data_IF_091872285516
#
_entry.id   IF_091872285516
#
_cell.length_a   1.000
_cell.length_b   1.000
_cell.length_c   1.000
_cell.angle_alpha   90.00
_cell.angle_beta   90.00
_cell.angle_gamma   90.00
#
_symmetry.space_group_name_H-M   'P 1'
#
loop_
_entity.id
_entity.type
_entity.pdbx_description
1 polymer ?
#
# COMPACT_ATOMS: atom_id res chain seq x y z
N UNK A 1 -7.62 33.98 25.79
CA UNK A 1 -9.26 33.68 24.60
C UNK A 1 -8.83 32.89 23.96
N UNK A 2 -9.63 31.50 24.23
CA UNK A 2 -9.28 30.39 23.61
C UNK A 2 -9.76 30.35 21.68
N UNK A 3 -9.10 30.38 20.98
CA UNK A 3 -9.95 30.09 19.75
C UNK A 3 -10.60 29.20 19.38
N UNK A 4 -11.63 29.32 19.75
CA UNK A 4 -12.75 28.11 19.31
C UNK A 4 -12.79 27.33 18.44
N UNK A 5 -12.57 26.15 18.17
CA UNK A 5 -12.23 25.28 16.70
C UNK A 5 -14.03 24.95 16.76
N UNK A 6 -14.41 25.57 15.23
CA UNK A 6 -15.70 24.99 15.21
C UNK A 6 -15.52 23.87 14.21
N UNK A 7 -15.94 22.52 14.89
CA UNK A 7 -16.19 21.15 14.43
C UNK A 7 -17.16 21.63 13.39
N UNK A 8 -16.96 20.64 11.94
CA UNK A 8 -17.96 20.37 10.93
C UNK A 8 -18.33 19.28 11.04
N UNK A 9 -19.84 18.44 11.16
CA UNK A 9 -20.25 17.03 10.94
C UNK A 9 -20.43 17.23 9.42
N UNK A 10 -20.01 16.11 8.96
CA UNK A 10 -20.14 15.55 6.87
C UNK A 10 -20.97 14.09 7.41
N UNK A 11 -22.36 14.42 6.54
CA UNK A 11 -23.11 13.36 6.54
C UNK A 11 -22.73 11.83 6.13
N UNK A 12 -22.79 11.02 6.81
CA UNK A 12 -22.22 9.67 6.22
C UNK A 12 -20.64 9.27 7.17
N UNK A 13 -20.17 10.22 7.86
CA UNK A 13 -18.83 10.00 8.97
C UNK A 13 -19.52 10.49 10.41
N UNK A 14 -19.45 8.82 10.89
CA UNK A 14 -19.40 8.49 11.99
C UNK A 14 -18.07 8.82 12.94
N UNK A 15 -17.19 8.79 12.15
CA UNK A 15 -15.96 8.50 13.39
C UNK A 15 -14.84 9.78 12.85
N UNK A 16 -14.47 10.42 13.27
CA UNK A 16 -13.04 11.68 13.27
C UNK A 16 -11.97 11.13 13.41
N UNK A 17 -10.75 11.41 13.11
CA UNK A 17 -9.67 11.79 13.00
C UNK A 17 -8.25 10.84 12.22
N UNK A 18 -9.24 10.23 11.60
CA UNK A 18 -8.46 9.72 10.96
C UNK A 18 -8.14 9.86 9.38
N UNK A 19 -7.31 10.46 8.78
CA UNK A 19 -6.97 11.32 8.00
C UNK A 19 -6.16 10.54 6.78
N UNK A 20 -5.71 9.48 6.83
CA UNK A 20 -4.81 8.46 5.89
C UNK A 20 -6.16 7.19 5.88
N UNK A 21 -6.74 6.85 4.92
CA UNK A 21 -7.57 6.01 4.06
C UNK A 21 -6.37 4.80 3.72
N UNK A 22 -6.66 3.37 4.80
CA UNK A 22 -5.27 1.86 3.87
C UNK A 22 -6.58 1.18 3.07
N UNK A 23 -6.02 1.56 2.41
CA UNK A 23 -6.84 0.10 0.93
C UNK A 23 -5.95 -1.16 1.16
N UNK A 24 -6.50 -1.91 1.57
CA UNK A 24 -5.92 -3.45 2.22
C UNK A 24 -6.62 -4.39 1.36
N UNK A 25 -5.44 -5.27 0.44
CA UNK A 25 -5.99 -6.55 -0.19
C UNK A 25 -6.22 -7.52 0.68
N UNK A 26 -7.00 -8.61 0.31
CA UNK A 26 -7.70 -9.47 0.93
C UNK A 26 -6.40 -10.74 0.87
N UNK A 27 -5.49 -10.60 2.11
CA UNK A 27 -4.76 -11.28 2.22
C UNK A 27 -4.36 -11.83 3.78
N UNK A 28 -4.01 -13.15 3.46
CA UNK A 28 -3.89 -14.22 4.71
C UNK A 28 -2.37 -13.85 5.53
N UNK A 29 -2.21 -13.01 5.97
CA UNK A 29 -0.68 -13.59 6.05
C UNK A 29 -0.26 -12.44 7.73
N UNK A 30 0.53 -12.54 8.26
CA UNK A 30 0.63 -11.33 9.55
C UNK A 30 1.18 -9.86 9.13
N UNK A 31 0.76 -9.11 9.87
CA UNK A 31 1.43 -7.95 9.74
C UNK A 31 2.07 -7.32 10.92
N UNK A 32 3.83 -7.39 10.84
CA UNK A 32 4.11 -6.69 12.33
C UNK A 32 3.89 -5.29 12.25
N UNK A 33 4.24 -4.71 13.45
CA UNK A 33 4.37 -3.46 13.75
C UNK A 33 5.57 -2.95 12.83
N UNK A 34 5.34 -1.61 11.71
CA UNK A 34 6.10 -1.67 10.56
C UNK A 34 5.69 -1.97 9.08
N UNK A 35 4.43 -2.74 8.98
CA UNK A 35 3.59 -3.12 8.17
C UNK A 35 2.68 -1.57 8.08
N UNK A 36 1.89 -1.45 6.63
CA UNK A 36 0.90 -0.38 6.63
C UNK A 36 -0.65 -1.52 6.74
N UNK A 37 -0.21 -2.62 7.54
CA UNK A 37 -1.65 -3.27 7.65
C UNK A 37 -1.99 -3.61 9.02
N UNK A 38 -0.74 -2.97 10.28
CA UNK A 38 -1.28 -2.75 10.96
C UNK A 38 -1.00 -1.51 11.95
N UNK A 39 -2.19 -0.86 12.86
CA UNK A 39 -2.26 0.26 13.30
C UNK A 39 -1.53 0.70 14.19
N UNK A 40 -0.46 -0.27 15.04
CA UNK A 40 0.21 0.42 15.85
C UNK A 40 2.00 0.44 14.90
N UNK A 41 1.78 0.82 13.65
CA UNK A 41 2.91 1.34 12.81
C UNK A 41 2.76 2.68 12.45
N UNK A 42 2.13 3.23 12.84
CA UNK A 42 0.95 4.81 13.06
C UNK A 42 1.33 5.69 14.18
N UNK A 43 2.23 6.94 14.44
CA UNK A 43 2.25 7.29 15.63
C UNK A 43 0.25 8.50 15.36
N UNK A 44 -0.43 8.13 14.90
CA UNK A 44 -1.56 8.66 14.47
C UNK A 44 -2.57 7.56 14.02
N UNK A 45 -3.65 7.98 13.94
CA UNK A 45 -5.10 7.05 13.77
C UNK A 45 -5.22 7.37 12.45
N UNK A 46 -5.36 5.90 11.63
CA UNK A 46 -5.76 5.93 10.36
C UNK A 46 -6.79 4.37 9.97
N UNK A 47 -7.64 4.79 9.08
CA UNK A 47 -8.30 3.64 9.07
C UNK A 47 -8.15 2.95 7.59
N UNK A 48 -8.64 1.68 7.70
CA UNK A 48 -8.48 0.57 7.23
C UNK A 48 -9.67 0.29 6.47
N UNK A 49 -9.89 0.00 5.00
CA UNK A 49 -10.77 -1.07 4.41
C UNK A 49 -10.73 -1.89 3.78
N UNK A 50 -11.19 -2.95 4.01
CA UNK A 50 -10.41 -4.40 3.13
C UNK A 50 -11.18 -4.69 1.64
N UNK A 51 -10.57 -5.14 0.59
CA UNK A 51 -10.92 -5.32 -0.91
C UNK A 51 -11.34 -6.90 -0.81
N UNK A 52 -12.39 -7.14 -0.35
CA UNK A 52 -12.74 -8.58 -0.71
C UNK A 52 -12.98 -9.22 -1.95
N UNK A 53 -11.69 -10.12 -2.16
CA UNK A 53 -12.13 -10.53 -4.15
C UNK A 53 -10.28 -9.97 -4.56
N UNK A 54 -10.04 -9.32 -3.82
CA UNK A 54 -8.40 -8.54 -4.48
C UNK A 54 -7.61 -9.54 -3.64
N UNK A 55 -7.41 -10.44 -4.32
CA UNK A 55 -6.21 -11.89 -3.49
C UNK A 55 -4.99 -11.26 -4.10
N UNK A 56 -4.11 -11.92 -3.72
CA UNK A 56 -2.71 -12.05 -4.02
C UNK A 56 -2.37 -12.36 -5.72
N UNK A 57 -3.18 -13.34 -6.10
CA UNK A 57 -3.38 -14.32 -7.58
C UNK A 57 -4.08 -12.95 -8.61
N UNK A 58 -4.85 -11.95 -8.36
CA UNK A 58 -5.43 -11.41 -8.88
C UNK A 58 -5.34 -10.22 -9.09
N UNK A 59 -4.14 -9.60 -7.93
CA UNK A 59 -4.05 -8.25 -8.46
C UNK A 59 -2.49 -8.57 -8.71
N UNK A 60 -1.50 -9.18 -7.98
CA UNK A 60 -0.15 -9.27 -8.43
C UNK A 60 0.29 -10.77 -9.53
N UNK A 61 0.00 -11.41 -9.32
CA UNK A 61 0.50 -12.69 -10.08
C UNK A 61 -0.06 -12.72 -11.45
N UNK A 62 -1.75 -12.50 -11.40
CA UNK A 62 -2.63 -12.88 -12.92
C UNK A 62 -3.13 -11.56 -12.15
N UNK A 63 -3.10 -10.55 -12.87
CA UNK A 63 -3.82 -8.56 -12.73
C UNK A 63 -5.07 -9.15 -13.19
N UNK A 64 -6.08 -9.03 -12.41
CA UNK A 64 -7.56 -8.97 -13.34
C UNK A 64 -8.02 -7.72 -13.10
N UNK A 65 -8.41 -6.78 -14.20
CA UNK A 65 -9.12 -5.75 -14.43
C UNK A 65 -10.42 -5.31 -13.51
N UNK A 66 -10.99 -6.91 -13.79
CA UNK A 66 -12.42 -6.87 -12.82
C UNK A 66 -12.30 -6.78 -11.33
N UNK A 67 -11.53 -6.33 -10.72
CA UNK A 67 -10.99 -6.07 -9.20
C UNK A 67 -10.70 -4.51 -9.56
N UNK A 68 -10.36 -3.63 -10.54
CA UNK A 68 -10.81 -2.24 -9.93
C UNK A 68 -11.65 -1.81 -9.58
N UNK A 69 -13.27 -1.96 -9.50
CA UNK A 69 -14.37 -1.69 -9.11
C UNK A 69 -14.43 -1.60 -8.11
N UNK A 70 -13.98 -2.84 -7.10
CA UNK A 70 -13.90 -2.87 -5.77
C UNK A 70 -12.68 -1.77 -5.45
N UNK A 71 -11.67 -1.71 -5.77
CA UNK A 71 -10.70 -0.85 -4.94
C UNK A 71 -11.64 0.45 -5.24
N UNK A 72 -12.18 0.82 -6.31
CA UNK A 72 -12.74 2.26 -5.98
C UNK A 72 -13.85 2.41 -5.34
N UNK A 73 -14.72 1.33 -5.07
CA UNK A 73 -15.58 1.36 -3.88
C UNK A 73 -15.25 1.72 -2.82
N UNK A 74 -14.26 0.93 -2.17
CA UNK A 74 -13.09 1.00 -0.79
C UNK A 74 -12.95 2.37 -0.87
N UNK A 75 -12.40 3.25 -1.74
CA UNK A 75 -11.80 4.56 -1.94
C UNK A 75 -13.10 5.34 -1.22
N UNK A 76 -14.81 5.15 -2.14
CA UNK A 76 -15.37 5.72 -1.87
C UNK A 76 -15.62 6.03 -0.56
N UNK A 77 -15.96 4.70 0.21
CA UNK A 77 -16.07 4.46 1.45
C UNK A 77 -15.42 5.42 2.10
N UNK A 78 -14.07 5.19 2.12
CA UNK A 78 -13.00 5.80 3.05
C UNK A 78 -13.39 7.24 2.93
N UNK A 79 -13.58 7.95 1.65
CA UNK A 79 -13.97 9.22 1.60
C UNK A 79 -14.65 9.60 2.23
N UNK A 80 -16.28 8.75 2.38
CA UNK A 80 -17.20 9.13 2.38
C UNK A 80 -17.03 9.37 3.92
N UNK A 81 -16.54 8.53 4.86
CA UNK A 81 -16.00 8.37 6.11
C UNK A 81 -14.86 9.66 6.84
N UNK A 82 -14.57 10.30 5.57
CA UNK A 82 -13.88 12.02 5.82
C UNK A 82 -12.21 11.46 5.54
N UNK A 83 -11.36 10.62 5.29
CA UNK A 83 -9.84 10.77 5.09
C UNK A 83 -9.48 11.70 4.34
N UNK A 84 -8.87 12.32 4.16
CA UNK A 84 -7.67 13.14 3.15
C UNK A 84 -7.25 12.56 2.71
N UNK A 85 -6.64 11.31 2.32
CA UNK A 85 -5.73 11.18 1.75
C UNK A 85 -6.34 9.55 1.18
N UNK A 86 -5.66 9.01 0.26
CA UNK A 86 -6.06 7.01 0.29
C UNK A 86 -4.34 6.44 -0.20
N UNK A 87 -4.12 5.25 0.44
CA UNK A 87 -3.05 4.56 0.14
C UNK A 87 -3.28 3.12 -0.16
N UNK A 88 -2.66 2.20 -0.38
CA UNK A 88 -2.11 0.71 -0.74
C UNK A 88 -1.34 0.46 -0.19
N UNK A 89 -1.73 -1.04 0.54
CA UNK A 89 -0.77 -1.77 1.61
C UNK A 89 -0.07 -2.32 1.21
N UNK A 90 0.25 -2.72 -0.61
CA UNK A 90 1.25 -3.28 -1.51
C UNK A 90 1.89 -2.61 -2.48
N UNK A 91 3.08 -2.99 -2.93
CA UNK A 91 3.90 -1.62 -4.17
C UNK A 91 3.30 -2.30 -5.33
N UNK A 92 3.27 -3.57 -5.56
CA UNK A 92 2.05 -3.66 -6.87
C UNK A 92 0.74 -3.36 -7.48
N UNK A 93 0.13 -2.27 -6.16
CA UNK A 93 -1.32 -1.80 -6.34
C UNK A 93 -0.67 -0.30 -7.51
N UNK A 94 0.37 -0.10 -7.78
CA UNK A 94 0.84 0.74 -8.62
C UNK A 94 -0.14 0.70 -10.06
N UNK A 95 -0.35 -0.41 -10.56
CA UNK A 95 -1.50 -0.51 -11.54
C UNK A 95 -2.99 0.00 -11.91
N UNK A 96 -3.42 0.43 -10.05
CA UNK A 96 -4.06 1.16 -10.25
C UNK A 96 -4.40 2.30 -9.74
N UNK A 97 -2.96 2.78 -9.71
CA UNK A 97 -2.94 4.46 -9.44
C UNK A 97 -3.59 5.49 -10.37
N UNK A 98 -3.32 5.45 -11.92
CA UNK A 98 -4.14 6.32 -12.95
C UNK A 98 -5.90 6.43 -12.45
N UNK A 99 -5.91 5.12 -12.26
CA UNK A 99 -7.42 4.91 -12.73
C UNK A 99 -8.18 5.32 -11.08
N UNK A 100 -7.13 5.20 -9.96
CA UNK A 100 -8.51 5.58 -8.97
C UNK A 100 -7.69 6.91 -8.39
N UNK A 101 -6.98 7.69 -8.78
CA UNK A 101 -6.50 8.93 -8.68
C UNK A 101 -7.49 9.58 -9.54
N UNK A 102 -7.79 9.49 -10.53
CA UNK A 102 -9.27 10.00 -11.47
C UNK A 102 -10.20 9.56 -10.76
N UNK A 103 -10.63 9.03 -9.59
CA UNK A 103 -11.84 9.37 -9.23
C UNK A 103 -12.45 9.72 -8.30
N UNK A 104 -11.42 10.72 -7.22
CA UNK A 104 -11.09 11.03 -5.69
C UNK A 104 -10.52 12.36 -5.98
N UNK A 105 -11.04 13.45 -5.46
CA UNK A 105 -11.06 14.88 -5.22
C UNK A 105 -9.84 14.87 -3.65
N UNK A 106 -9.67 13.59 -3.24
CA UNK A 106 -8.40 13.28 -2.12
C UNK A 106 -7.25 12.97 -2.93
N UNK A 107 -5.77 13.09 -2.57
CA UNK A 107 -4.33 12.62 -2.55
C UNK A 107 -4.64 11.05 -2.74
N UNK A 108 -4.40 10.07 -4.02
CA UNK A 108 -4.15 8.95 -3.80
C UNK A 108 -2.68 8.48 -3.88
N UNK A 109 -2.33 7.48 -3.20
CA UNK A 109 -1.08 7.07 -3.40
C UNK A 109 -1.02 4.89 -3.57
N UNK A 110 -1.10 4.82 -4.08
CA UNK A 110 -1.38 3.83 -4.28
C UNK A 110 -0.48 2.62 -3.89
N UNK A 111 1.17 3.10 -4.19
CA UNK A 111 2.39 2.32 -3.92
C UNK A 111 3.43 3.45 -3.27
N UNK A 112 4.21 2.87 -2.84
CA UNK A 112 5.85 3.65 -2.85
C UNK A 112 6.43 3.68 -3.52
N UNK A 113 6.27 2.68 -4.92
CA UNK A 113 6.53 3.18 -6.20
C UNK A 113 6.79 4.40 -6.83
N UNK A 114 5.84 5.53 -6.56
CA UNK A 114 6.05 6.61 -6.72
C UNK A 114 6.75 7.42 -5.79
N UNK A 115 7.61 6.95 -5.09
CA UNK A 115 8.80 7.81 -4.46
C UNK A 115 10.00 8.05 -5.48
N UNK A 116 10.04 7.17 -6.38
CA UNK A 116 11.43 7.26 -7.52
C UNK A 116 11.90 7.93 -7.78
N UNK A 117 10.82 8.82 -8.30
CA UNK A 117 11.75 10.33 -9.08
C UNK A 117 11.93 11.26 -8.41
N UNK A 118 11.87 11.29 -6.77
CA UNK A 118 11.71 11.97 -5.96
C UNK A 118 13.56 11.61 -4.93
N UNK A 119 13.25 10.09 -4.90
CA UNK A 119 14.66 9.42 -4.45
C UNK A 119 15.63 9.36 -5.68
N UNK A 120 15.62 9.25 -6.69
CA UNK A 120 16.42 9.48 -7.80
C UNK A 120 16.43 11.17 -7.88
N UNK A 121 16.35 12.12 -7.98
CA UNK A 121 16.93 13.33 -7.55
C UNK A 121 17.91 13.65 -6.25
N UNK A 122 17.39 12.77 -5.41
CA UNK A 122 18.87 13.45 -4.20
C UNK A 122 19.36 12.40 -4.51
N UNK A 123 20.18 11.57 -5.21
CA UNK A 123 21.11 10.64 -5.67
C UNK A 123 22.25 11.62 -6.26
N UNK A 124 23.48 11.05 -6.26
CA UNK A 124 24.59 11.70 -6.91
C UNK A 124 24.78 11.54 -8.17
N UNK A 125 25.39 12.27 -9.07
CA UNK A 125 25.17 11.44 -11.03
C UNK A 125 25.78 10.53 -10.98
N UNK A 126 25.04 9.21 -11.41
CA UNK A 126 25.83 7.96 -11.47
C UNK A 126 25.07 6.72 -10.51
N UNK A 127 24.61 7.31 -9.69
CA UNK A 127 23.72 6.33 -8.50
C UNK A 127 22.45 5.94 -9.34
N UNK A 128 22.23 5.07 -8.21
CA UNK A 128 20.78 4.32 -8.79
C UNK A 128 20.02 4.13 -7.58
N UNK A 129 18.60 4.38 -8.00
CA UNK A 129 17.94 3.67 -6.98
C UNK A 129 17.81 2.39 -6.39
N UNK A 130 17.68 1.68 -5.67
CA UNK A 130 17.56 0.04 -4.66
C UNK A 130 16.23 -0.21 -4.62
N UNK A 131 15.79 -0.98 -5.39
CA UNK A 131 14.52 -1.77 -4.67
C UNK A 131 14.28 -2.99 -4.73
N UNK A 132 14.34 -3.31 -3.19
CA UNK A 132 14.35 -4.55 -2.26
C UNK A 132 12.71 -5.14 -2.67
N UNK A 133 12.39 -6.50 -3.35
CA UNK A 133 11.12 -6.90 -3.49
C UNK A 133 10.55 -8.30 -3.30
N UNK A 134 9.98 -8.64 -2.92
CA UNK A 134 8.90 -9.82 -2.42
C UNK A 134 10.18 -11.20 -3.34
N UNK A 135 9.56 -10.72 -4.59
CA UNK A 135 10.44 -11.63 -5.49
C UNK A 135 10.68 -10.58 -7.16
N UNK A 136 11.67 -10.88 -7.32
CA UNK A 136 11.79 -9.69 -8.26
C UNK A 136 11.50 -10.03 -10.02
N UNK A 137 10.78 -11.14 -10.12
CA UNK A 137 10.32 -11.62 -11.48
C UNK A 137 9.07 -11.16 -11.68
N UNK A 138 8.61 -10.70 -10.35
CA UNK A 138 6.93 -10.19 -10.68
C UNK A 138 7.35 -8.56 -10.83
N UNK A 139 8.06 -8.20 -10.50
CA UNK A 139 7.81 -6.49 -10.46
C UNK A 139 8.84 -6.32 -12.17
N UNK A 140 7.80 -6.00 -12.92
CA UNK A 140 7.97 -5.38 -14.46
C UNK A 140 8.36 -4.32 -14.53
N UNK A 141 9.31 -4.08 -16.01
CA UNK A 141 9.24 -2.71 -16.28
C UNK A 141 7.71 -1.82 -16.19
N UNK A 142 6.40 -2.35 -16.49
CA UNK A 142 5.60 -1.54 -16.43
C UNK A 142 5.18 -1.03 -15.16
N UNK A 143 5.68 -1.48 -14.21
CA UNK A 143 5.23 -0.91 -13.02
C UNK A 143 6.27 0.00 -12.54
N UNK A 144 7.05 0.18 -12.86
CA UNK A 144 8.35 1.36 -12.94
C UNK A 144 7.61 1.87 -13.91
N UNK A 145 7.46 2.08 -15.17
CA UNK A 145 6.92 2.89 -15.99
C UNK A 145 5.75 4.17 -15.97
N UNK A 146 4.26 3.15 -15.11
CA UNK A 146 3.83 4.06 -14.16
C UNK A 146 4.25 5.04 -13.12
N UNK A 147 4.88 3.90 -12.20
CA UNK A 147 5.39 4.95 -10.79
C UNK A 147 6.29 5.50 -11.19
N UNK A 148 6.78 6.18 -12.35
CA UNK A 148 7.51 6.99 -12.89
C UNK A 148 6.91 8.24 -14.00
N UNK A 149 5.57 7.78 -14.34
CA UNK A 149 5.37 8.35 -15.55
C UNK A 149 5.90 8.05 -16.98
N UNK A 150 6.83 7.42 -17.01
CA UNK A 150 7.52 7.05 -18.11
C UNK A 150 8.73 8.00 -17.99
N UNK A 151 8.96 8.56 -16.98
CA UNK A 151 10.23 9.31 -16.36
C UNK A 151 11.83 8.24 -16.19
N UNK A 152 12.40 8.44 -17.04
CA UNK A 152 13.79 7.42 -17.05
C UNK A 152 14.54 7.70 -15.56
N UNK A 153 14.15 6.72 -14.78
CA UNK A 153 14.77 6.31 -13.03
C UNK A 153 15.80 5.54 -13.19
N UNK A 154 16.69 5.74 -12.88
CA UNK A 154 17.98 4.55 -13.07
C UNK A 154 17.71 3.38 -11.91
N UNK A 155 17.16 2.21 -11.49
CA UNK A 155 16.82 1.22 -10.55
C UNK A 155 17.90 0.33 -10.53
N UNK A 156 18.10 -0.59 -9.80
CA UNK A 156 18.46 -1.62 -9.36
C UNK A 156 17.53 -2.33 -8.73
N UNK A 157 17.57 -3.97 -9.32
CA UNK A 157 16.26 -4.19 -8.61
C UNK A 157 16.88 -5.97 -7.28
N UNK A 158 16.43 -5.65 -6.45
CA UNK A 158 16.93 -7.19 -5.59
C UNK A 158 15.76 -8.15 -4.80
N UNK A 159 15.83 -9.29 -5.55
CA UNK A 159 14.33 -10.15 -4.69
C UNK A 159 14.57 -10.79 -3.83
N UNK A 160 13.96 -11.19 -3.05
CA UNK A 160 13.57 -11.79 -1.38
C UNK A 160 13.44 -12.99 -2.19
N UNK A 161 12.94 -13.62 -3.07
CA UNK A 161 12.13 -14.48 -3.49
C UNK A 161 12.99 -16.05 -2.89
N UNK A 162 14.46 -15.63 -2.98
CA UNK A 162 15.25 -17.16 -2.52
C UNK A 162 15.48 -17.40 -1.13
N UNK A 163 15.20 -16.05 -0.48
CA UNK A 163 15.47 -16.21 1.22
C UNK A 163 14.85 -17.07 2.00
N UNK A 164 14.86 -17.93 2.98
CA UNK A 164 14.08 -18.19 4.27
C UNK A 164 12.81 -18.05 4.57
N UNK A 165 12.73 -16.50 4.96
CA UNK A 165 11.73 -15.88 5.59
C UNK A 165 10.89 -15.47 4.62
N UNK A 166 11.05 -15.95 3.07
CA UNK A 166 10.56 -15.00 1.91
C UNK A 166 10.08 -16.50 1.21
N UNK A 167 9.75 -17.79 1.13
CA UNK A 167 9.78 -18.71 0.77
C UNK A 167 8.62 -19.18 0.70
N UNK A 168 7.76 -19.80 -0.21
CA UNK A 168 6.39 -20.27 -0.26
C UNK A 168 5.83 -21.09 0.85
N UNK A 169 4.87 -21.12 1.54
CA UNK A 169 4.55 -21.98 3.10
C UNK A 169 4.63 -23.42 2.73
N UNK A 170 4.39 -23.96 0.84
CA UNK A 170 4.88 -25.12 0.88
C UNK A 170 6.33 -25.69 1.36
N UNK A 171 7.45 -24.84 1.52
CA UNK A 171 9.05 -24.86 1.33
C UNK A 171 8.86 -24.38 2.70
N UNK A 172 8.15 -23.76 3.02
CA UNK A 172 8.65 -23.59 4.66
C UNK A 172 8.70 -24.23 5.91
N UNK A 173 9.89 -25.38 6.15
CA UNK A 173 9.96 -26.16 7.15
C UNK A 173 9.26 -25.69 8.38
N UNK A 174 8.28 -26.14 9.05
CA UNK A 174 7.63 -25.62 10.39
C UNK A 174 9.01 -24.65 10.69
N UNK A 175 8.74 -23.19 10.15
CA UNK A 175 9.43 -22.48 11.82
C UNK A 175 8.40 -22.77 13.19
N UNK A 176 8.78 -22.89 14.11
CA UNK A 176 8.62 -23.32 15.06
C UNK A 176 7.84 -22.42 15.49
N UNK A 177 6.36 -23.16 15.90
CA UNK A 177 5.38 -21.98 16.70
C UNK A 177 5.68 -21.82 17.83
N UNK A 178 6.61 -21.35 18.59
CA UNK A 178 6.55 -20.56 19.18
C UNK A 178 5.29 -19.31 19.32
N UNK A 179 4.40 -20.01 19.52
CA UNK A 179 3.23 -18.74 19.70
C UNK A 179 3.27 -17.51 20.82
N UNK A 180 4.22 -16.44 20.38
CA UNK A 180 4.10 -15.64 20.83
C UNK A 180 2.32 -14.63 20.11
N UNK A 181 1.56 -14.90 20.62
CA UNK A 181 0.51 -14.01 20.54
C UNK A 181 1.28 -12.24 20.13
N UNK A 182 0.95 -11.76 19.14
CA UNK A 182 1.17 -10.47 18.90
C UNK A 182 0.38 -9.69 20.11
N UNK A 183 0.75 -9.74 21.20
CA UNK A 183 0.11 -8.38 22.49
C UNK A 183 0.67 -7.26 22.13
N UNK A 184 -0.63 -6.66 21.97
CA UNK A 184 0.37 -5.14 22.02
C UNK A 184 0.77 -4.95 23.85
N UNK A 185 1.68 -4.17 23.83
CA UNK A 185 2.23 -3.63 25.06
C UNK A 185 1.12 -2.39 25.39
#
# INVERSE_FOLDING_TARGET
>A
MGNGKIYKAVQGQTTFGEAIGIIMMETFMPFPPGSPGNATTFDYPVRYSVVKGATMDRVVFDPDPSVLPLFVEAGRELVREGVKAITGNCGFMIFYQDQMEQKFNVPVFMSCLLQLPFISRLLKPGEKVGIITANSKTLSTEHLRIATNGTAVPVVVAGMEDQPCFMPPSMQRKVSSTSTRLRPR
#
